data_IF_651243957869
#
_entry.id   IF_651243957869
#
_cell.length_a   1.000
_cell.length_b   1.000
_cell.length_c   1.000
_cell.angle_alpha   90.00
_cell.angle_beta   90.00
_cell.angle_gamma   90.00
#
_symmetry.space_group_name_H-M   'P 1'
#
loop_
_entity.id
_entity.type
_entity.pdbx_description
1 polymer ?
#
# COMPACT_ATOMS: atom_id res chain seq x y z
N UNK A 1 -4.73 19.24 -2.20
CA UNK A 1 -5.77 18.20 -1.69
C UNK A 1 -4.77 16.52 -2.01
N UNK A 2 -4.41 16.43 -3.13
CA UNK A 2 -3.99 14.96 -3.53
C UNK A 2 -2.14 14.91 -2.36
N UNK A 3 -1.73 16.24 -2.46
CA UNK A 3 -0.59 16.07 -1.83
C UNK A 3 -0.80 15.97 -0.16
N UNK A 4 -2.00 17.08 0.56
CA UNK A 4 -2.63 16.03 1.77
C UNK A 4 -2.63 14.58 1.58
N UNK A 5 -3.60 14.20 1.00
CA UNK A 5 -4.18 12.58 0.92
C UNK A 5 -2.48 12.22 1.24
N UNK A 6 -1.47 11.90 0.53
CA UNK A 6 -0.27 11.44 0.32
C UNK A 6 0.29 11.74 1.21
N UNK A 7 0.55 12.58 2.19
CA UNK A 7 0.84 12.92 3.24
C UNK A 7 0.29 11.69 4.36
N UNK A 8 -0.96 12.12 4.84
CA UNK A 8 -1.70 11.22 5.28
C UNK A 8 -1.81 9.66 5.38
N UNK A 9 -1.30 9.11 3.66
CA UNK A 9 -1.02 7.82 3.51
C UNK A 9 0.31 7.22 4.10
N UNK A 10 1.26 8.41 4.18
CA UNK A 10 2.59 7.95 4.35
C UNK A 10 2.31 7.78 5.67
N UNK A 11 1.74 9.11 6.78
CA UNK A 11 1.66 8.91 8.50
C UNK A 11 1.24 7.86 8.60
N UNK A 12 -0.05 7.04 8.07
CA UNK A 12 -0.90 6.16 8.29
C UNK A 12 -0.22 4.77 7.95
N UNK A 13 0.97 4.64 6.94
CA UNK A 13 1.23 3.24 6.07
C UNK A 13 1.35 1.94 7.16
N UNK A 14 1.09 1.93 8.42
CA UNK A 14 1.67 1.00 9.56
C UNK A 14 0.40 0.61 10.08
N UNK A 15 -0.35 0.87 9.32
CA UNK A 15 -1.82 1.01 10.07
C UNK A 15 -3.21 0.40 8.81
N UNK A 16 -4.28 0.11 8.94
CA UNK A 16 -5.27 -0.12 8.32
C UNK A 16 -5.92 1.13 7.95
N UNK A 17 -5.65 1.23 6.51
CA UNK A 17 -5.90 2.82 6.15
C UNK A 17 -7.99 3.04 5.59
N UNK A 18 -8.41 3.65 5.73
CA UNK A 18 -9.67 3.28 5.67
C UNK A 18 -9.98 5.04 4.62
N UNK A 19 -11.12 4.74 3.46
CA UNK A 19 -11.08 6.11 2.57
C UNK A 19 -11.97 6.71 3.41
N UNK A 20 -13.05 6.70 3.81
CA UNK A 20 -13.74 7.35 4.48
C UNK A 20 -13.06 7.94 6.08
N UNK A 21 -12.41 7.21 6.39
CA UNK A 21 -11.39 8.06 7.48
C UNK A 21 -11.13 8.74 7.22
N UNK A 22 -9.97 8.84 6.18
CA UNK A 22 -8.70 10.01 5.39
C UNK A 22 -10.15 11.16 4.53
N UNK A 23 -10.86 10.67 4.47
CA UNK A 23 -11.68 12.06 3.46
C UNK A 23 -12.25 12.58 4.43
N UNK A 24 -12.97 12.38 5.75
CA UNK A 24 -13.31 12.84 7.15
C UNK A 24 -12.05 13.62 7.37
N UNK A 25 -11.01 13.07 7.36
CA UNK A 25 -9.65 14.28 8.07
C UNK A 25 -9.41 14.83 7.52
N UNK A 26 -9.60 15.00 6.33
CA UNK A 26 -8.99 16.39 5.01
C UNK A 26 -10.17 17.14 4.77
N UNK A 27 -11.20 16.64 5.57
CA UNK A 27 -12.58 17.76 4.92
C UNK A 27 -13.18 17.67 3.66
N UNK A 28 -13.55 16.56 3.24
CA UNK A 28 -13.90 16.16 1.89
C UNK A 28 -14.94 14.90 2.16
N UNK A 29 -15.00 14.73 0.38
CA UNK A 29 -15.85 13.11 0.19
C UNK A 29 -15.12 12.33 -0.27
N UNK A 30 -15.47 11.06 0.23
CA UNK A 30 -14.59 9.82 -0.65
C UNK A 30 -14.57 10.24 -2.02
N UNK A 31 -16.03 10.65 -2.48
CA UNK A 31 -16.02 10.75 -4.14
C UNK A 31 -15.04 11.93 -4.66
N UNK A 32 -14.76 12.93 -3.87
CA UNK A 32 -13.71 13.66 -4.20
C UNK A 32 -12.35 13.84 -4.14
N UNK A 33 -12.18 13.44 -3.21
CA UNK A 33 -10.63 12.07 -2.94
C UNK A 33 -10.87 11.24 -4.82
N UNK A 34 -11.73 10.25 -4.51
CA UNK A 34 -11.36 9.55 -5.57
C UNK A 34 -11.28 10.53 -6.89
N UNK A 35 -11.71 11.28 -7.49
CA UNK A 35 -11.86 12.96 -8.89
C UNK A 35 -10.36 12.90 -8.70
N UNK A 36 -10.02 13.37 -7.73
CA UNK A 36 -8.57 14.25 -7.86
C UNK A 36 -7.87 13.24 -7.85
N UNK A 37 -7.62 11.90 -6.99
CA UNK A 37 -6.47 10.74 -7.15
C UNK A 37 -6.60 10.76 -9.13
N UNK A 38 -7.78 10.51 -9.28
CA UNK A 38 -7.88 9.89 -11.13
C UNK A 38 -7.28 11.28 -12.11
N UNK A 39 -7.67 12.52 -11.60
CA UNK A 39 -7.32 13.46 -12.52
C UNK A 39 -5.95 13.81 -12.29
N UNK A 40 -5.28 13.64 -11.14
CA UNK A 40 -3.72 13.93 -10.76
C UNK A 40 -2.63 12.98 -10.80
N UNK A 41 -3.18 11.29 -10.38
CA UNK A 41 -2.08 10.33 -10.10
C UNK A 41 -2.51 8.78 -11.33
N UNK A 42 -3.74 9.44 -12.19
CA UNK A 42 -4.49 8.44 -13.11
C UNK A 42 -4.94 6.87 -12.43
N UNK A 43 -4.94 6.88 -11.23
CA UNK A 43 -5.38 5.79 -10.22
C UNK A 43 -6.20 6.23 -9.14
N UNK A 44 -7.25 5.10 -8.56
CA UNK A 44 -7.97 5.29 -7.38
C UNK A 44 -6.87 6.02 -5.94
N UNK A 45 -7.43 6.25 -5.34
CA UNK A 45 -6.40 6.42 -3.80
C UNK A 45 -6.41 5.01 -3.48
N UNK A 46 -7.46 3.72 -3.36
CA UNK A 46 -6.86 2.77 -2.55
C UNK A 46 -5.97 2.02 -3.23
N UNK A 47 -5.65 2.18 -4.92
CA UNK A 47 -4.65 1.65 -5.50
C UNK A 47 -2.98 2.46 -4.97
N UNK A 48 -3.48 3.66 -4.39
CA UNK A 48 -1.79 4.16 -4.18
C UNK A 48 -1.76 3.69 -3.08
N UNK A 49 -2.67 3.47 -2.24
CA UNK A 49 -2.28 2.73 -1.11
C UNK A 49 -1.41 1.44 -0.94
N UNK A 50 -2.32 0.54 -1.90
CA UNK A 50 -1.83 -0.56 -1.98
C UNK A 50 -0.23 -0.66 -2.76
N UNK A 51 -0.36 0.19 -4.08
CA UNK A 51 1.10 0.51 -4.32
C UNK A 51 2.16 1.11 -3.39
N UNK A 52 1.72 1.86 -2.37
CA UNK A 52 2.81 2.37 -1.19
C UNK A 52 3.36 1.29 -0.33
N UNK A 53 2.58 0.43 0.09
CA UNK A 53 2.60 -0.20 1.31
C UNK A 53 3.36 -1.65 0.73
N UNK A 54 3.30 -2.36 -0.82
CA UNK A 54 3.82 -2.84 -1.68
C UNK A 54 5.30 -2.46 -2.00
N UNK A 55 5.59 -1.37 -2.17
CA UNK A 55 6.96 -0.56 -2.18
C UNK A 55 7.60 -1.22 -0.60
N UNK A 56 7.02 -0.63 0.09
CA UNK A 56 7.58 -0.92 1.50
C UNK A 56 8.05 -2.52 1.90
N UNK A 57 7.23 -3.07 1.68
CA UNK A 57 7.28 -4.80 1.54
C UNK A 57 8.19 -5.19 0.88
N UNK A 58 8.37 -4.57 -0.60
CA UNK A 58 9.76 -4.81 -1.42
C UNK A 58 10.62 -4.94 -0.52
N UNK A 59 11.07 -4.08 -0.07
CA UNK A 59 11.96 -3.19 0.93
C UNK A 59 12.45 -4.07 1.70
N UNK A 60 11.48 -4.43 2.68
CA UNK A 60 11.63 -5.35 4.15
C UNK A 60 12.00 -6.79 3.59
N UNK A 61 11.61 -7.31 2.57
CA UNK A 61 12.12 -8.59 2.03
C UNK A 61 13.41 -8.78 1.66
N UNK A 62 13.93 -7.37 0.48
CA UNK A 62 15.36 -7.34 0.60
C UNK A 62 16.17 -7.30 2.00
N UNK A 63 15.34 -7.01 2.99
CA UNK A 63 16.11 -6.55 4.33
C UNK A 63 16.34 -7.92 5.02
N UNK A 64 15.54 -9.13 4.95
CA UNK A 64 15.18 -10.66 4.92
C UNK A 64 14.27 -10.47 5.91
N UNK A 65 13.63 -9.94 6.05
CA UNK A 65 12.73 -10.24 6.70
C UNK A 65 11.16 -11.01 6.33
N UNK A 66 10.45 -11.41 7.30
CA UNK A 66 9.35 -12.52 6.77
C UNK A 66 7.98 -11.91 6.31
N UNK A 67 7.32 -12.31 5.11
CA UNK A 67 5.88 -12.05 4.70
C UNK A 67 4.87 -11.82 5.98
N UNK A 68 5.28 -12.53 7.13
CA UNK A 68 4.28 -12.37 8.32
C UNK A 68 4.16 -11.10 8.80
N UNK A 69 5.87 -11.32 9.47
CA UNK A 69 6.21 -9.86 10.16
C UNK A 69 5.13 -8.29 9.10
N UNK A 70 6.22 -8.44 8.29
CA UNK A 70 6.05 -7.31 7.17
C UNK A 70 4.18 -6.96 6.84
N UNK A 71 3.51 -8.22 6.93
CA UNK A 71 1.99 -7.70 6.82
C UNK A 71 1.64 -7.02 7.82
N UNK A 72 2.02 -7.85 9.35
CA UNK A 72 1.38 -7.09 10.19
C UNK A 72 2.11 -6.19 10.47
N UNK A 73 3.49 -5.22 10.02
CA UNK A 73 4.09 -4.16 10.15
C UNK A 73 2.92 -3.10 9.38
N UNK A 74 2.47 -3.96 7.99
CA UNK A 74 1.41 -2.62 7.32
C UNK A 74 0.13 -2.92 7.30
N UNK A 75 -0.15 -3.44 8.61
CA UNK A 75 -1.79 -3.00 9.01
C UNK A 75 -2.51 -4.10 8.22
N UNK A 76 -1.95 -5.42 7.65
CA UNK A 76 -2.80 -6.38 6.94
C UNK A 76 -3.45 -7.96 8.02
N UNK A 77 -4.33 -8.16 7.53
CA UNK A 77 -5.17 -9.01 8.66
C UNK A 77 -4.01 -10.27 8.74
N UNK A 78 -3.41 -10.74 7.84
CA UNK A 78 -2.78 -11.76 7.76
C UNK A 78 -1.76 -11.60 6.56
N UNK A 79 -0.62 -13.06 6.43
CA UNK A 79 0.47 -12.76 5.61
C UNK A 79 -0.18 -13.14 4.01
N UNK A 80 -1.28 -13.67 3.91
CA UNK A 80 -1.94 -14.65 2.63
C UNK A 80 -2.59 -13.10 2.23
N UNK A 81 -3.23 -12.46 2.88
CA UNK A 81 -3.61 -10.77 2.35
C UNK A 81 -2.59 -9.97 1.30
N UNK A 82 -1.51 -9.69 2.64
CA UNK A 82 -0.29 -9.06 1.74
C UNK A 82 0.11 -9.84 0.51
N UNK A 83 0.36 -11.20 0.42
CA UNK A 83 0.61 -12.31 -0.55
C UNK A 83 -0.20 -11.85 -1.67
N UNK A 84 -1.28 -11.88 -1.73
CA UNK A 84 -2.18 -11.52 -2.74
C UNK A 84 -2.30 -10.13 -3.49
N UNK A 85 -2.25 -9.30 -2.26
CA UNK A 85 -2.46 -7.90 -2.66
C UNK A 85 -1.01 -7.33 -3.44
N UNK A 86 0.24 -8.35 -2.64
CA UNK A 86 1.14 -8.21 -3.84
C UNK A 86 1.59 -8.57 -4.72
N UNK A 87 0.90 -9.75 -5.33
CA UNK A 87 0.74 -10.40 -6.69
C UNK A 87 -0.06 -9.70 -7.04
N UNK A 88 -1.23 -9.01 -6.80
CA UNK A 88 -1.69 -8.23 -7.97
C UNK A 88 -1.08 -6.94 -8.36
N UNK A 89 -0.41 -6.21 -7.83
CA UNK A 89 0.37 -4.49 -7.88
C UNK A 89 2.22 -5.06 -8.85
N UNK A 90 2.14 -6.40 -8.67
CA UNK A 90 3.41 -6.75 -9.38
C UNK A 90 3.77 -7.71 -10.22
N UNK A 91 2.86 -8.50 -9.63
CA UNK A 91 3.37 -9.71 -11.22
C UNK A 91 3.59 -11.27 -10.42
N UNK A 92 3.87 -10.81 -9.19
CA UNK A 92 5.00 -12.02 -9.11
C UNK A 92 4.35 -12.10 -7.42
N UNK A 93 4.58 -13.39 -6.27
CA UNK A 93 4.33 -13.26 -5.01
C UNK A 93 5.65 -13.21 -4.59
N UNK A 94 5.68 -12.66 -3.00
CA UNK A 94 6.41 -12.14 -2.24
C UNK A 94 7.58 -13.31 -2.08
N UNK A 95 7.03 -14.34 -2.39
CA UNK A 95 8.24 -15.67 -2.18
C UNK A 95 8.95 -15.84 -3.56
N UNK A 96 8.87 -15.45 -4.56
CA UNK A 96 9.09 -15.43 -5.72
C UNK A 96 10.41 -14.14 -5.84
N UNK A 97 9.30 -12.77 -5.42
CA UNK A 97 9.95 -11.57 -5.06
C UNK A 97 11.60 -11.85 -5.05
N UNK A 98 11.11 -12.40 -3.19
CA UNK A 98 12.50 -12.67 -2.46
C UNK A 98 13.52 -13.63 -3.32
N UNK A 99 13.30 -14.75 -4.33
CA UNK A 99 13.82 -15.80 -4.47
C UNK A 99 14.38 -14.83 -5.70
N UNK A 100 13.99 -14.28 -7.02
CA UNK A 100 14.36 -13.44 -7.84
C UNK A 100 15.46 -11.99 -7.59
N UNK A 101 15.38 -11.92 -6.17
CA UNK A 101 16.59 -10.82 -5.57
C UNK A 101 17.82 -11.37 -5.38
N UNK A 102 17.55 -12.38 -4.74
CA UNK A 102 18.88 -13.44 -4.65
C UNK A 102 19.97 -13.64 -5.79
N UNK A 103 19.44 -13.94 -7.01
CA UNK A 103 19.82 -13.96 -8.47
C UNK A 103 20.44 -12.97 -9.43
N UNK A 104 20.12 -11.62 -8.37
CA UNK A 104 21.33 -10.68 -8.98
C UNK A 104 22.69 -10.09 -7.99
#
# INVERSE_FOLDING_TARGET
>A
LVNDAIKYIHDHLHEPIKLTAMALQLGVSTSMLYKSFIAILAIPPLTYIHQQKVLYAQRMLAHGKSVTMIANDLGYSSAYHLSKTFKQITGVSPREYKKNIKLL
#
